data_IF_993942521236
#
_entry.id   IF_993942521236
#
_cell.length_a   1.000
_cell.length_b   1.000
_cell.length_c   1.000
_cell.angle_alpha   90.00
_cell.angle_beta   90.00
_cell.angle_gamma   90.00
#
_symmetry.space_group_name_H-M   'P 1'
#
loop_
_entity.id
_entity.type
_entity.pdbx_description
1 polymer ?
#
# COMPACT_ATOMS: atom_id res chain seq x y z
N UNK A 1 13.89 13.63 -0.83
CA UNK A 1 13.72 12.33 -0.86
C UNK A 1 14.38 11.52 -1.82
N UNK A 2 14.83 10.79 -0.84
CA UNK A 2 15.17 9.05 -2.13
C UNK A 2 13.49 8.43 -2.14
N UNK A 3 13.54 8.29 -3.27
CA UNK A 3 11.90 7.74 -3.67
C UNK A 3 12.70 6.14 -3.79
N UNK A 4 11.94 5.08 -2.88
CA UNK A 4 12.13 3.52 -3.07
C UNK A 4 11.68 3.33 -4.61
N UNK A 5 12.56 2.19 -5.10
CA UNK A 5 11.89 1.93 -6.28
C UNK A 5 11.65 0.45 -6.03
N UNK A 6 9.54 0.66 -5.98
CA UNK A 6 8.64 -0.67 -5.71
C UNK A 6 8.92 -1.46 -6.43
N UNK A 7 9.41 -2.47 -6.28
CA UNK A 7 9.33 -3.43 -7.18
C UNK A 7 7.75 -4.38 -6.50
N UNK A 8 7.20 -5.04 -7.75
CA UNK A 8 6.20 -6.28 -7.40
C UNK A 8 6.03 -6.93 -6.43
N UNK A 9 7.00 -7.55 -5.92
CA UNK A 9 7.24 -8.42 -4.85
C UNK A 9 7.00 -7.55 -3.59
N UNK A 10 7.79 -6.30 -3.88
CA UNK A 10 7.84 -5.41 -2.51
C UNK A 10 6.44 -4.84 -2.20
N UNK A 11 5.70 -4.50 -3.23
CA UNK A 11 4.37 -4.38 -2.73
C UNK A 11 3.25 -5.30 -2.85
N UNK A 12 3.97 -6.55 -3.19
CA UNK A 12 2.74 -7.58 -2.32
C UNK A 12 3.19 -8.04 -0.72
N UNK A 13 4.44 -7.70 -0.61
CA UNK A 13 4.86 -8.34 0.77
C UNK A 13 4.39 -6.67 1.80
N UNK A 14 5.13 -5.64 1.32
CA UNK A 14 4.38 -4.29 1.71
C UNK A 14 2.62 -4.83 2.51
N UNK A 15 1.74 -4.75 1.53
CA UNK A 15 0.47 -5.77 1.79
C UNK A 15 -0.07 -6.15 2.87
N UNK A 16 0.82 -7.18 2.61
CA UNK A 16 0.72 -8.58 3.46
C UNK A 16 0.56 -8.33 4.86
N UNK A 17 2.29 -7.47 5.16
CA UNK A 17 3.34 -7.13 6.09
C UNK A 17 2.01 -6.31 7.12
N UNK A 18 1.15 -5.31 5.86
CA UNK A 18 0.14 -4.64 6.90
C UNK A 18 -1.16 -4.62 6.71
N UNK A 19 -1.26 -6.02 6.42
CA UNK A 19 -3.05 -7.05 6.25
C UNK A 19 -3.81 -6.00 5.65
N UNK A 20 -3.32 -5.73 4.58
CA UNK A 20 -4.03 -4.92 3.66
C UNK A 20 -4.79 -5.07 3.14
N UNK A 21 -6.18 -5.33 2.34
CA UNK A 21 -6.20 -6.12 0.85
C UNK A 21 -6.31 -5.05 -0.11
N UNK A 22 -6.01 -5.42 -1.23
CA UNK A 22 -5.75 -4.73 -2.27
C UNK A 22 -6.58 -3.34 -2.36
N UNK A 23 -8.18 -3.57 -2.30
CA UNK A 23 -8.65 -2.63 -2.45
C UNK A 23 -8.27 -1.30 -1.63
N UNK A 24 -7.88 -1.37 -0.19
CA UNK A 24 -7.53 -0.75 0.71
C UNK A 24 -6.10 0.38 0.65
N UNK A 25 -5.47 -0.66 0.19
CA UNK A 25 -4.53 0.34 -0.60
C UNK A 25 -4.33 0.68 -1.90
N UNK A 26 -5.11 0.58 -2.79
CA UNK A 26 -5.56 1.29 -3.94
C UNK A 26 -6.54 2.71 -3.51
N UNK A 27 -7.07 2.68 -2.25
CA UNK A 27 -7.48 3.64 -1.81
C UNK A 27 -6.81 4.55 -0.82
N UNK A 28 -5.54 3.86 -0.51
CA UNK A 28 -4.62 4.91 0.45
C UNK A 28 -3.55 5.84 -1.02
N UNK A 29 -3.25 5.07 -2.14
CA UNK A 29 -2.67 5.48 -3.07
C UNK A 29 -3.12 6.69 -3.87
N UNK A 30 -4.61 6.41 -3.93
CA UNK A 30 -5.74 7.15 -4.93
C UNK A 30 -5.31 6.38 -6.46
N UNK A 31 -5.50 4.93 -6.33
CA UNK A 31 -6.14 4.05 -7.37
C UNK A 31 -7.06 2.65 -7.66
N UNK A 32 -6.76 2.11 -8.65
CA UNK A 32 -7.93 1.09 -8.77
C UNK A 32 -7.64 -0.54 -8.21
N UNK A 33 -8.07 -1.04 -7.77
CA UNK A 33 -8.03 -2.12 -7.41
C UNK A 33 -6.87 -3.38 -8.42
N UNK A 34 -7.35 -2.78 -9.36
CA UNK A 34 -6.92 -3.73 -10.35
C UNK A 34 -5.33 -3.23 -11.08
N UNK A 35 -4.93 -1.97 -10.50
CA UNK A 35 -3.85 -1.47 -11.08
C UNK A 35 -2.71 -2.34 -10.12
N UNK A 36 -2.96 -2.34 -8.53
CA UNK A 36 -2.69 -2.83 -7.55
C UNK A 36 -2.62 -4.34 -7.73
N UNK A 37 -3.13 -5.25 -8.06
CA UNK A 37 -3.32 -6.20 -9.08
C UNK A 37 -1.92 -6.38 -9.77
N UNK A 38 -2.40 -5.77 -10.61
CA UNK A 38 -1.32 -5.48 -12.29
C UNK A 38 0.07 -5.73 -11.23
N UNK A 39 0.31 -4.61 -10.68
CA UNK A 39 1.34 -4.44 -9.90
C UNK A 39 2.28 -5.83 -9.25
N UNK A 40 1.19 -6.38 -8.12
CA UNK A 40 1.89 -7.45 -8.24
C UNK A 40 2.14 -8.71 -8.61
N UNK A 41 1.34 -8.67 -10.16
CA UNK A 41 1.50 -9.43 -10.96
C UNK A 41 2.32 -9.71 -11.97
N UNK A 42 3.06 -8.72 -11.85
CA UNK A 42 4.26 -7.92 -12.86
C UNK A 42 3.98 -7.55 -13.98
N UNK A 43 2.66 -7.57 -14.48
CA UNK A 43 1.86 -7.19 -15.91
C UNK A 43 2.42 -5.51 -15.50
N UNK A 44 2.13 -4.69 -14.86
CA UNK A 44 2.73 -3.33 -15.15
C UNK A 44 3.42 -2.83 -13.55
N UNK A 45 3.90 -1.89 -14.32
CA UNK A 45 5.11 -1.29 -12.97
C UNK A 45 4.34 0.05 -12.52
N UNK A 46 4.33 0.75 -11.10
CA UNK A 46 3.81 1.74 -10.75
C UNK A 46 5.04 2.75 -11.40
N UNK A 47 4.29 3.85 -11.88
CA UNK A 47 4.86 5.43 -12.19
C UNK A 47 5.55 5.91 -10.83
N UNK A 48 6.57 6.97 -11.61
CA UNK A 48 7.32 7.65 -10.08
C UNK A 48 6.50 8.28 -9.03
N UNK A 49 5.23 8.58 -9.78
CA UNK A 49 4.12 9.44 -8.70
C UNK A 49 3.54 8.13 -7.55
N UNK A 50 3.43 7.40 -8.16
CA UNK A 50 2.38 6.44 -7.34
C UNK A 50 3.36 5.36 -7.01
N UNK A 51 5.04 5.53 -6.61
CA UNK A 51 6.55 5.09 -5.71
C UNK A 51 6.35 5.46 -4.27
N UNK A 52 6.00 7.20 -4.99
CA UNK A 52 6.51 8.11 -4.14
C UNK A 52 4.89 8.51 -2.79
N UNK A 53 4.07 7.92 -3.47
CA UNK A 53 2.73 7.82 -2.83
C UNK A 53 2.34 6.58 -1.94
N UNK A 54 3.20 5.53 -2.47
CA UNK A 54 3.57 4.27 -2.13
C UNK A 54 4.27 4.23 -0.73
N UNK A 55 5.55 5.04 -0.99
CA UNK A 55 6.66 5.45 0.35
C UNK A 55 5.74 6.10 1.37
N UNK A 56 4.73 7.14 0.91
CA UNK A 56 4.47 7.83 1.76
C UNK A 56 3.64 7.23 3.09
N UNK A 57 2.65 6.26 2.17
CA UNK A 57 2.22 5.74 3.31
C UNK A 57 2.67 4.75 3.84
N UNK A 58 3.80 4.25 3.13
CA UNK A 58 4.62 3.18 4.42
C UNK A 58 4.88 3.87 5.52
N UNK A 59 5.56 5.13 5.07
CA UNK A 59 5.92 5.80 6.52
C UNK A 59 4.99 6.04 7.22
N UNK A 60 3.30 6.48 6.82
CA UNK A 60 2.49 6.76 8.07
C UNK A 60 1.75 5.25 8.44
N UNK A 61 1.97 4.43 8.47
CA UNK A 61 1.42 2.90 8.33
C UNK A 61 3.12 2.60 9.68
N UNK A 62 3.92 2.85 9.12
CA UNK A 62 4.91 2.89 10.43
C UNK A 62 4.98 3.40 11.74
N UNK A 63 4.75 5.04 11.44
CA UNK A 63 3.93 5.83 12.41
C UNK A 63 2.70 5.51 13.01
N UNK A 64 1.96 5.14 12.62
CA UNK A 64 0.55 4.42 13.13
C UNK A 64 1.07 3.00 13.73
N UNK A 65 1.52 2.31 13.50
CA UNK A 65 2.09 0.85 13.52
C UNK A 65 3.04 1.14 15.56
N UNK A 66 3.20 2.20 15.73
CA UNK A 66 3.48 2.76 17.13
C UNK A 66 2.40 2.60 18.34
N UNK A 67 1.40 2.87 17.84
CA UNK A 67 0.18 3.06 18.39
C UNK A 67 -1.46 2.09 18.16
N UNK A 68 -1.33 0.74 19.21
CA UNK A 68 -2.23 0.15 19.34
C UNK A 68 -4.00 -0.42 18.56
N UNK A 69 -3.05 -1.52 17.93
CA UNK A 69 -4.48 -2.70 17.96
C UNK A 69 -6.17 -1.82 17.72
N UNK A 70 -6.79 -1.27 16.59
CA UNK A 70 -7.40 -0.42 16.41
C UNK A 70 -8.97 -1.16 15.38
N UNK A 71 -9.65 -1.96 16.67
CA UNK A 71 -10.32 -2.31 16.34
C UNK A 71 -11.45 -1.39 15.73
N UNK A 72 -11.79 -1.52 14.15
CA UNK A 72 -12.57 -0.82 13.37
C UNK A 72 -14.19 -1.82 13.74
N UNK A 73 -14.49 -1.26 15.05
CA UNK A 73 -15.96 -1.83 14.84
C UNK A 73 -17.08 -1.48 13.31
N UNK A 74 -17.78 -2.62 13.17
CA UNK A 74 -19.15 -2.21 11.87
C UNK A 74 -19.76 -1.94 12.79
N UNK A 75 -20.70 -0.96 13.24
CA UNK A 75 -21.83 -1.30 13.86
C UNK A 75 -23.40 -1.51 13.00
N UNK A 76 -24.52 -2.32 13.15
CA UNK A 76 -25.18 -2.26 12.44
C UNK A 76 -25.96 -2.76 11.06
#
# INVERSE_FOLDING_TARGET
>A
MIVKDWTPQEILEFRKKYKLTRKVLGQLVGVTVTAVYQWEKEVRTPQRTTKILLSKVEEELKKKGGDKDGKTKRNL
#
